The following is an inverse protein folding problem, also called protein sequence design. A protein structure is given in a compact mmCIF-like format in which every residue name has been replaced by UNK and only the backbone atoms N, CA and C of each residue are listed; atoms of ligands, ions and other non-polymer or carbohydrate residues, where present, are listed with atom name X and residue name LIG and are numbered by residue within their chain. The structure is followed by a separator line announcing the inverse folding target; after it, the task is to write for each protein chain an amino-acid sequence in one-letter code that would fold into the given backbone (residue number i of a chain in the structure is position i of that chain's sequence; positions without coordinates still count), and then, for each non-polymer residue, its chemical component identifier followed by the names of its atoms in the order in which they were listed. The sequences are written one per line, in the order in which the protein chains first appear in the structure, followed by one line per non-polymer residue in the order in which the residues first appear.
data_IF_719987135140
#
_entry.id   IF_719987135140
#
_cell.length_a   1.000
_cell.length_b   1.000
_cell.length_c   1.000
_cell.angle_alpha   90.00
_cell.angle_beta   90.00
_cell.angle_gamma   90.00
#
_symmetry.space_group_name_H-M   'P 1'
#
loop_
_entity.id
_entity.type
_entity.pdbx_description
1 polymer ?
#
# COMPACT_ATOMS: atom_id res chain seq x y z
N UNK A 1 13.38 -7.41 -1.27
CA UNK A 1 13.73 -8.41 -2.13
C UNK A 1 12.38 -8.44 -3.44
N UNK A 2 13.17 -8.41 -4.64
CA UNK A 2 12.34 -8.57 -6.19
C UNK A 2 11.52 -9.84 -5.79
N UNK A 3 10.16 -9.98 -5.91
CA UNK A 3 9.24 -11.06 -5.86
C UNK A 3 10.27 -12.13 -6.80
N UNK A 4 10.61 -13.08 -6.67
CA UNK A 4 11.38 -14.23 -7.17
C UNK A 4 10.31 -15.28 -7.77
N UNK A 5 9.33 -14.58 -8.99
CA UNK A 5 8.64 -15.12 -9.92
C UNK A 5 9.05 -16.50 -10.89
N UNK A 6 10.26 -16.49 -10.82
CA UNK A 6 11.06 -17.50 -11.21
C UNK A 6 10.61 -19.08 -10.17
N UNK A 7 11.12 -18.95 -8.73
CA UNK A 7 10.97 -19.89 -8.27
C UNK A 7 9.26 -20.56 -7.97
N UNK A 8 8.29 -19.14 -8.27
CA UNK A 8 6.85 -19.67 -8.34
C UNK A 8 6.84 -20.33 -9.14
N UNK A 9 7.60 -20.17 -10.43
CA UNK A 9 7.10 -20.87 -11.82
C UNK A 9 8.13 -22.35 -11.81
N UNK A 10 9.34 -22.22 -11.54
CA UNK A 10 9.69 -23.56 -11.32
C UNK A 10 8.94 -24.47 -10.60
N UNK A 11 8.59 -23.80 -9.51
CA UNK A 11 7.95 -25.39 -8.47
C UNK A 11 6.67 -25.63 -8.80
N UNK A 12 5.89 -24.95 -9.74
CA UNK A 12 4.64 -25.28 -9.78
C UNK A 12 4.59 -25.90 -11.55
N UNK A 13 5.74 -25.82 -12.36
CA UNK A 13 6.18 -26.66 -13.33
C UNK A 13 6.44 -28.15 -12.67
N UNK A 14 7.71 -28.06 -11.30
CA UNK A 14 7.94 -29.21 -10.69
C UNK A 14 6.82 -30.44 -10.17
N UNK A 15 5.97 -29.95 -10.13
CA UNK A 15 4.53 -30.06 -9.34
C UNK A 15 4.18 -30.87 -10.51
N UNK A 16 3.83 -30.14 -11.54
CA UNK A 16 2.74 -30.51 -12.90
C UNK A 16 4.00 -31.90 -13.21
N UNK A 17 4.71 -31.62 -13.34
CA UNK A 17 5.89 -32.30 -14.04
C UNK A 17 5.62 -33.87 -12.93
N UNK A 18 5.87 -34.13 -11.90
CA UNK A 18 5.76 -35.08 -10.96
C UNK A 18 4.02 -35.76 -10.65
N UNK A 19 3.33 -34.51 -11.38
CA UNK A 19 1.45 -35.26 -11.43
C UNK A 19 1.96 -36.49 -13.29
N UNK A 20 2.35 -35.97 -13.97
CA UNK A 20 2.34 -36.32 -14.85
C UNK A 20 2.83 -37.67 -15.06
N UNK A 21 4.50 -37.80 -14.41
CA UNK A 21 5.05 -39.12 -14.42
C UNK A 21 4.22 -39.72 -12.96
N UNK A 22 3.62 -39.17 -12.18
CA UNK A 22 2.44 -40.19 -11.39
C UNK A 22 1.91 -41.26 -12.00
N UNK A 23 1.01 -40.29 -13.20
CA UNK A 23 -0.30 -40.63 -14.14
C UNK A 23 0.63 -41.94 -15.34
N UNK A 24 2.07 -41.48 -15.51
CA UNK A 24 2.31 -42.19 -16.83
C UNK A 24 2.86 -43.62 -15.99
N UNK A 25 3.74 -43.47 -14.90
CA UNK A 25 4.36 -44.29 -14.46
C UNK A 25 3.34 -45.60 -13.67
N UNK A 26 2.26 -45.03 -12.98
CA UNK A 26 1.29 -45.57 -11.99
C UNK A 26 2.09 -46.11 -10.51
N UNK A 27 3.06 -44.51 -10.37
CA UNK A 27 3.52 -44.85 -9.30
C UNK A 27 3.17 -44.04 -8.00
N UNK A 28 2.93 -44.34 -6.60
CA UNK A 28 2.95 -43.91 -5.93
C UNK A 28 3.62 -42.69 -5.09
N UNK A 29 4.91 -42.89 -5.32
CA UNK A 29 6.21 -42.51 -4.58
C UNK A 29 6.03 -41.15 -5.53
N UNK A 30 5.91 -41.04 -7.07
CA UNK A 30 5.76 -39.76 -7.58
C UNK A 30 4.64 -38.68 -6.91
N UNK A 31 3.57 -39.25 -6.03
CA UNK A 31 2.10 -38.74 -5.91
C UNK A 31 2.66 -38.06 -4.61
N UNK A 32 3.63 -38.84 -3.48
CA UNK A 32 3.81 -38.35 -2.24
C UNK A 32 4.58 -37.24 -2.86
N UNK A 33 5.75 -37.13 -3.42
CA UNK A 33 6.50 -36.19 -3.84
C UNK A 33 5.59 -34.85 -4.19
N UNK A 34 4.50 -34.99 -4.93
CA UNK A 34 3.89 -33.83 -5.56
C UNK A 34 2.95 -33.27 -4.15
N UNK A 35 2.81 -34.15 -3.57
CA UNK A 35 1.78 -33.62 -2.48
C UNK A 35 2.94 -32.73 -1.67
N UNK A 36 4.13 -33.10 -1.56
CA UNK A 36 5.01 -32.26 -0.71
C UNK A 36 5.61 -30.46 -0.98
N UNK A 37 4.96 -30.12 -2.63
CA UNK A 37 5.64 -29.73 -3.65
C UNK A 37 4.87 -28.22 -3.29
N UNK A 38 3.67 -28.40 -2.88
CA UNK A 38 2.69 -26.88 -2.47
C UNK A 38 3.48 -26.35 -1.19
N UNK A 39 4.16 -27.35 -0.30
CA UNK A 39 4.48 -26.29 0.93
C UNK A 39 6.32 -25.58 0.81
N UNK A 40 6.99 -26.36 -0.61
CA UNK A 40 8.01 -25.49 -0.51
C UNK A 40 7.65 -24.12 -1.46
N UNK A 41 6.37 -23.96 -2.19
CA UNK A 41 6.09 -23.00 -2.66
C UNK A 41 5.92 -21.26 -1.63
N UNK A 42 5.39 -21.87 -0.49
CA UNK A 42 5.01 -21.17 0.63
C UNK A 42 6.28 -19.43 0.33
N UNK A 43 7.37 -20.11 1.05
CA UNK A 43 8.49 -19.07 0.74
C UNK A 43 8.87 -17.71 -0.84
N UNK A 44 8.00 -18.91 -1.49
CA UNK A 44 8.34 -17.72 -2.72
C UNK A 44 7.01 -17.12 -2.99
N UNK A 45 6.03 -17.14 -2.20
CA UNK A 45 4.87 -16.15 -2.46
C UNK A 45 5.16 -15.17 -2.64
N UNK A 46 4.26 -14.06 -3.31
CA UNK A 46 4.35 -12.73 -3.53
C UNK A 46 3.53 -12.00 -2.46
N UNK A 47 3.83 -11.07 -1.83
CA UNK A 47 2.93 -10.85 -0.82
C UNK A 47 1.81 -10.20 -1.36
N UNK A 48 0.74 -10.70 -1.22
CA UNK A 48 -0.21 -10.46 -2.34
C UNK A 48 -1.17 -9.08 -1.71
N UNK A 49 -1.43 -8.71 -0.76
CA UNK A 49 -1.33 -7.81 -0.29
C UNK A 49 -0.92 -6.50 -0.34
N UNK A 50 -1.55 -5.53 -1.49
CA UNK A 50 -1.12 -4.71 -1.92
C UNK A 50 -1.57 -3.60 -0.79
N UNK A 51 -2.65 -3.68 0.00
CA UNK A 51 -3.21 -2.51 0.90
C UNK A 51 -2.78 -2.29 1.99
N UNK A 52 -2.03 -1.49 2.87
CA UNK A 52 -1.70 -1.01 4.29
C UNK A 52 -2.87 -0.31 4.77
N UNK A 53 -3.11 -0.23 5.76
CA UNK A 53 -4.39 0.50 6.34
C UNK A 53 -3.89 0.68 7.77
N UNK A 54 -3.84 2.34 7.91
CA UNK A 54 -3.33 3.24 9.10
C UNK A 54 -4.56 2.73 10.28
N UNK A 55 -4.14 2.94 11.27
CA UNK A 55 -5.06 2.45 12.58
C UNK A 55 -4.11 3.28 13.57
N UNK A 56 -4.49 4.58 13.91
CA UNK A 56 -3.57 5.05 14.86
C UNK A 56 -3.69 4.58 16.58
N UNK A 57 -5.31 4.15 16.56
CA UNK A 57 -5.52 3.78 17.76
C UNK A 57 -5.33 2.49 18.18
N UNK A 58 -4.90 1.58 17.69
CA UNK A 58 -4.16 -0.09 17.42
C UNK A 58 -2.82 0.16 17.24
N UNK A 59 -2.05 0.90 16.46
CA UNK A 59 -1.14 0.91 16.59
C UNK A 59 0.24 1.64 17.74
N UNK A 60 -0.41 1.57 19.02
CA UNK A 60 -0.01 1.91 20.12
C UNK A 60 1.00 3.12 20.15
N UNK A 61 0.79 4.28 19.28
CA UNK A 61 1.73 5.60 18.96
C UNK A 61 2.93 5.27 17.97
N UNK A 62 3.04 4.12 17.25
CA UNK A 62 3.54 3.89 16.15
C UNK A 62 3.22 4.69 14.87
N UNK A 63 2.29 5.11 14.81
CA UNK A 63 1.71 6.32 14.05
C UNK A 63 0.55 7.24 14.47
N UNK A 64 0.83 8.54 13.85
CA UNK A 64 -0.33 9.52 14.40
C UNK A 64 -0.51 10.24 13.11
N UNK A 65 -1.55 10.51 13.04
CA UNK A 65 -1.78 11.59 11.84
C UNK A 65 -2.32 13.26 12.66
N UNK A 66 -1.94 14.12 12.19
CA UNK A 66 -1.97 15.57 12.83
C UNK A 66 -2.07 16.47 11.48
N UNK A 67 -2.67 17.90 12.36
CA UNK A 67 -2.90 18.71 11.56
C UNK A 67 -2.06 19.66 11.93
N UNK A 68 -0.76 20.26 10.80
CA UNK A 68 -0.15 21.26 11.19
C UNK A 68 -1.44 22.17 10.30
N UNK A 69 -1.26 23.66 11.35
CA UNK A 69 -1.69 24.85 11.24
C UNK A 69 -0.71 25.91 10.98
N UNK A 70 -0.62 26.73 8.90
CA UNK A 70 0.16 27.47 9.02
C UNK A 70 0.02 28.85 9.51
N UNK A 71 0.69 28.96 10.43
CA UNK A 71 0.19 30.61 11.37
C UNK A 71 0.10 31.63 10.45
N UNK A 72 1.24 31.33 9.32
CA UNK A 72 1.94 32.74 8.61
C UNK A 72 0.87 32.55 7.03
N UNK A 73 0.24 31.72 6.80
CA UNK A 73 -1.02 31.51 5.68
C UNK A 73 -2.18 31.02 5.64
N UNK A 74 -2.85 31.79 5.74
CA UNK A 74 -4.83 30.75 6.08
C UNK A 74 -5.14 30.00 5.45
N UNK A 75 -4.42 29.36 4.48
CA UNK A 75 -4.84 28.71 3.15
C UNK A 75 -4.00 27.69 3.18
N UNK A 76 -3.08 27.17 4.00
CA UNK A 76 -2.05 25.77 3.65
C UNK A 76 -2.00 24.84 5.21
N UNK A 77 -3.20 24.56 5.41
CA UNK A 77 -3.38 23.26 6.30
C UNK A 77 -2.67 21.92 5.92
N UNK A 78 -1.26 21.46 6.54
CA UNK A 78 -0.77 20.55 6.17
C UNK A 78 -1.15 19.33 7.12
N UNK A 79 -1.85 17.78 6.62
CA UNK A 79 -2.04 16.85 7.30
C UNK A 79 -0.50 16.08 7.33
N UNK A 80 0.18 16.04 8.28
CA UNK A 80 1.09 15.36 8.60
C UNK A 80 0.84 13.98 9.44
N UNK A 81 1.41 12.87 8.33
CA UNK A 81 1.36 11.26 8.90
C UNK A 81 2.57 11.34 9.60
N UNK A 82 2.56 11.10 10.89
CA UNK A 82 4.11 10.71 11.28
C UNK A 82 4.11 8.93 11.89
N UNK A 83 5.27 8.33 11.38
CA UNK A 83 5.49 6.93 11.66
C UNK A 83 6.65 6.43 12.24
N UNK A 84 6.65 5.40 13.07
CA UNK A 84 8.08 5.09 13.48
C UNK A 84 8.79 4.17 12.05
N UNK A 85 10.05 4.50 11.87
CA UNK A 85 10.70 3.75 10.89
C UNK A 85 9.96 2.38 10.69
N UNK A 86 10.17 1.71 9.43
CA UNK A 86 9.51 0.57 9.23
C UNK A 86 8.14 0.07 9.17
N UNK A 87 7.42 1.41 9.86
CA UNK A 87 6.02 0.81 10.20
C UNK A 87 5.32 1.13 8.67
N UNK A 88 5.43 2.07 7.80
CA UNK A 88 5.40 1.75 6.88
C UNK A 88 5.84 0.71 5.84
N UNK A 89 4.79 -0.23 5.12
CA UNK A 89 5.53 -1.49 4.12
C UNK A 89 5.69 -0.89 2.97
N UNK A 90 6.58 -0.13 2.30
CA UNK A 90 6.62 0.24 0.95
C UNK A 90 6.25 -0.80 -0.53
N UNK A 91 6.43 -1.60 -0.02
CA UNK A 91 6.44 -2.84 -0.92
C UNK A 91 4.54 -3.24 -0.89
N UNK A 92 4.05 -2.84 -0.24
CA UNK A 92 2.68 -2.85 -0.22
C UNK A 92 1.90 -1.61 -1.05
N UNK A 93 1.51 -1.31 -2.52
CA UNK A 93 1.40 -0.19 -3.21
C UNK A 93 0.46 0.60 -2.84
N UNK A 94 -0.27 0.45 -1.96
CA UNK A 94 -1.42 1.56 -1.44
C UNK A 94 -1.55 1.32 0.36
N UNK A 95 -1.37 2.51 1.02
CA UNK A 95 -1.47 3.52 2.31
C UNK A 95 -2.79 4.07 2.37
N UNK A 96 -3.39 3.27 3.31
CA UNK A 96 -4.87 3.86 3.42
C UNK A 96 -4.87 4.69 5.09
N UNK A 97 -5.55 5.59 4.87
CA UNK A 97 -5.92 6.14 6.45
C UNK A 97 -7.44 7.07 6.82
N UNK A 98 -7.83 6.90 7.36
CA UNK A 98 -9.49 8.15 7.27
C UNK A 98 -9.14 9.58 8.19
N UNK A 99 -10.12 10.38 7.75
CA UNK A 99 -9.65 11.89 8.47
C UNK A 99 -10.36 11.54 9.64
N UNK A 100 -10.79 10.64 10.42
CA UNK A 100 -11.77 10.67 11.62
C UNK A 100 -10.45 10.24 12.61
N UNK A 101 -9.56 9.50 12.18
CA UNK A 101 -8.34 9.16 13.37
C UNK A 101 -7.28 10.12 13.06
N UNK A 102 -7.27 11.60 12.57
CA UNK A 102 -6.48 12.81 12.73
C UNK A 102 -6.87 13.48 13.96
N UNK A 103 -5.68 13.03 14.46
CA UNK A 103 -5.42 13.94 16.05
C UNK A 103 -5.70 15.63 16.25
N UNK A 104 -6.39 16.46 16.64
CA UNK A 104 -5.95 17.60 16.78
C UNK A 104 -5.02 17.84 17.98
N UNK A 105 -4.05 19.13 18.13
CA UNK A 105 -3.99 19.69 19.34
C UNK A 105 -2.30 18.93 19.76
N UNK A 106 -1.64 17.82 18.82
CA UNK A 106 -0.72 16.96 19.16
C UNK A 106 0.58 17.58 18.93
N UNK A 107 1.07 18.29 20.71
CA UNK A 107 2.16 18.51 20.48
C UNK A 107 3.16 17.39 20.03
N UNK A 108 4.10 17.65 18.98
CA UNK A 108 5.01 16.71 17.87
C UNK A 108 6.43 17.46 18.74
N UNK A 109 7.73 16.55 19.28
CA UNK A 109 8.77 16.74 19.70
C UNK A 109 9.71 17.46 17.83
N UNK A 110 10.18 18.34 18.00
CA UNK A 110 10.77 18.63 16.37
C UNK A 110 12.23 17.30 16.56
N UNK A 111 11.80 16.53 15.75
CA UNK A 111 13.03 15.70 15.29
C UNK A 111 13.78 16.24 13.89
N UNK A 112 14.78 16.85 13.96
CA UNK A 112 15.49 17.40 12.92
C UNK A 112 15.98 16.28 12.11
N UNK A 113 16.37 15.07 12.86
CA UNK A 113 16.52 14.06 11.73
C UNK A 113 15.42 13.49 10.36
N UNK A 114 14.17 14.20 10.67
CA UNK A 114 13.34 13.48 10.41
C UNK A 114 12.98 13.53 8.67
N UNK A 115 13.38 12.34 7.70
CA UNK A 115 13.15 12.28 6.56
C UNK A 115 11.87 12.39 6.23
N UNK A 116 11.42 13.58 5.28
CA UNK A 116 10.22 13.75 5.20
C UNK A 116 9.82 14.18 3.88
N UNK A 117 8.85 13.25 3.60
CA UNK A 117 8.54 12.89 1.90
C UNK A 117 7.15 13.72 1.99
N UNK A 118 6.75 14.71 0.83
CA UNK A 118 5.66 15.60 0.59
C UNK A 118 4.93 14.21 -0.50
N UNK A 119 3.48 14.25 0.18
CA UNK A 119 2.68 13.19 -0.75
C UNK A 119 1.54 14.33 -1.39
N UNK A 120 1.86 14.32 -3.10
CA UNK A 120 0.97 15.17 -4.03
C UNK A 120 -0.07 15.00 -4.59
N UNK A 121 -0.91 15.71 -4.88
CA UNK A 121 -2.49 15.12 -5.12
C UNK A 121 -3.11 13.93 -6.19
N UNK A 122 -1.76 13.58 -6.71
CA UNK A 122 -1.84 12.60 -8.55
C UNK A 122 -1.48 11.13 -6.96
N UNK A 123 -0.95 11.64 -6.00
CA UNK A 123 -0.17 10.33 -5.09
C UNK A 123 -1.69 9.93 -4.61
N UNK A 124 -2.77 10.60 -4.21
CA UNK A 124 -3.98 10.70 -3.10
C UNK A 124 -5.11 9.95 -4.39
N UNK A 125 -5.84 9.30 -3.32
CA UNK A 125 -6.92 8.69 -4.39
C UNK A 125 -8.26 7.81 -3.42
N UNK A 126 -9.26 7.66 -3.87
CA UNK A 126 -10.16 7.86 -2.42
C UNK A 126 -10.47 6.14 -2.58
N UNK A 127 -10.72 5.16 -1.51
CA UNK A 127 -10.99 3.78 -1.40
C UNK A 127 -12.37 3.66 -2.14
N UNK A 128 -12.04 2.67 -2.90
CA UNK A 128 -13.22 2.59 -3.94
C UNK A 128 -14.87 1.82 -3.16
N UNK A 129 -14.48 1.34 -2.26
CA UNK A 129 -15.62 0.39 -1.60
C UNK A 129 -16.20 0.95 -0.20
N UNK A 130 -15.07 1.62 0.25
CA UNK A 130 -14.76 2.19 2.19
C UNK A 130 -14.83 3.68 1.74
N UNK A 131 -16.06 4.76 2.36
CA UNK A 131 -15.99 6.07 2.63
C UNK A 131 -15.18 6.34 3.41
N UNK A 132 -15.00 7.40 3.05
CA UNK A 132 -13.62 8.55 4.37
C UNK A 132 -12.30 7.79 4.38
N UNK A 133 -12.00 6.85 3.23
CA UNK A 133 -10.86 6.09 3.63
C UNK A 133 -10.03 7.01 2.23
N UNK A 134 -9.30 7.71 2.50
CA UNK A 134 -8.11 8.11 1.34
C UNK A 134 -6.89 7.27 1.76
N UNK A 135 -6.61 6.96 -0.04
CA UNK A 135 -5.62 6.17 -0.26
C UNK A 135 -4.03 7.07 -0.66
N UNK A 136 -3.08 6.76 0.05
CA UNK A 136 -1.84 7.03 -0.88
C UNK A 136 -1.05 5.67 -1.64
N UNK A 137 -0.69 6.05 -2.90
CA UNK A 137 -0.03 5.21 -3.89
C UNK A 137 1.55 5.24 -3.25
N UNK A 138 1.78 4.05 -2.47
CA UNK A 138 3.12 3.94 -2.10
C UNK A 138 4.14 3.78 -2.97
N UNK A 139 3.52 2.94 -4.32
CA UNK A 139 4.57 2.98 -5.28
C UNK A 139 5.16 4.15 -6.50
N UNK A 140 4.71 5.16 -6.39
CA UNK A 140 4.43 6.26 -7.05
C UNK A 140 5.47 7.13 -5.28
N UNK A 141 5.15 6.78 -5.17
CA UNK A 141 5.87 7.66 -3.57
C UNK A 141 7.40 7.20 -3.93
N UNK A 142 7.57 5.40 -3.88
CA UNK A 142 8.85 4.81 -3.94
C UNK A 142 9.30 4.94 -5.17
N UNK A 143 9.27 5.57 -6.49
CA UNK A 143 9.75 5.89 -7.39
C UNK A 143 10.71 7.30 -7.28
N UNK A 144 9.80 8.22 -6.37
CA UNK A 144 10.34 9.60 -6.19
C UNK A 144 11.38 9.61 -5.44
N UNK A 145 11.46 8.49 -4.67
CA UNK A 145 12.49 8.72 -3.75
C UNK A 145 13.89 8.03 -4.40
N UNK A 146 14.05 7.23 -5.65
CA UNK A 146 14.89 7.13 -6.21
C UNK A 146 15.76 8.40 -6.40
N UNK A 147 15.00 9.78 -6.49
CA UNK A 147 15.73 10.82 -7.12
C UNK A 147 16.23 11.84 -5.84
N UNK A 148 16.27 11.13 -4.50
CA UNK A 148 16.22 11.78 -3.17
C UNK A 148 17.33 11.07 -2.58
N UNK A 149 17.97 11.87 -1.60
CA UNK A 149 19.22 11.54 -1.11
C UNK A 149 19.07 11.04 0.36
N UNK A 150 18.04 10.42 0.58
CA UNK A 150 17.14 9.44 1.52
C UNK A 150 16.40 8.15 0.87
N UNK A 151 16.52 7.14 1.56
CA UNK A 151 15.90 5.68 1.65
C UNK A 151 13.93 5.64 1.75
N UNK A 152 13.89 5.07 0.92
CA UNK A 152 12.07 5.11 1.61
C UNK A 152 11.99 4.52 3.38
N UNK A 153 13.31 3.52 3.47
CA UNK A 153 13.42 3.04 5.32
C UNK A 153 13.57 4.37 6.44
N UNK A 154 14.02 5.15 5.93
CA UNK A 154 14.40 6.22 6.45
C UNK A 154 14.03 7.38 6.70
N UNK A 155 12.07 7.18 5.75
CA UNK A 155 11.04 8.15 5.69
C UNK A 155 10.22 8.10 6.82
N UNK A 156 10.47 8.72 7.56
CA UNK A 156 9.22 8.63 8.99
C UNK A 156 8.49 9.92 9.07
N UNK A 157 7.99 10.48 7.86
CA UNK A 157 7.23 11.62 7.86
C UNK A 157 7.07 11.60 6.32
N UNK A 158 5.32 11.85 6.12
CA UNK A 158 4.53 11.95 5.15
C UNK A 158 4.12 13.72 5.31
N UNK A 159 3.58 14.14 4.45
CA UNK A 159 3.02 15.31 4.21
C UNK A 159 2.33 16.40 3.53
N UNK A 160 0.80 16.12 3.26
CA UNK A 160 0.10 16.30 2.53
C UNK A 160 -0.49 17.07 2.45
N UNK A 161 -0.83 17.86 1.94
CA UNK A 161 -1.95 19.54 1.64
C UNK A 161 -3.46 19.25 1.92
N UNK A 162 -4.19 19.40 2.76
CA UNK A 162 -5.40 19.64 3.41
C UNK A 162 -6.48 19.88 2.15
N UNK A 163 -6.00 20.87 1.17
CA UNK A 163 -6.44 21.29 0.03
C UNK A 163 -6.94 20.28 -0.96
N UNK A 164 -5.58 19.25 -1.56
CA UNK A 164 -5.44 18.11 -2.15
C UNK A 164 -6.45 17.10 -2.09
N UNK A 165 -6.45 16.92 -0.57
CA UNK A 165 -7.29 16.22 0.55
C UNK A 165 -8.92 16.54 0.13
N UNK A 166 -9.32 17.52 0.29
CA UNK A 166 -10.49 18.25 0.47
C UNK A 166 -11.42 18.36 -0.88
N UNK A 167 -10.30 18.47 -2.24
CA UNK A 167 -10.93 18.62 -3.41
C UNK A 167 -11.11 17.32 -3.68
N UNK A 168 -9.98 16.21 -3.12
CA UNK A 168 -10.34 14.65 -3.52
C UNK A 168 -11.50 14.41 -2.62
N UNK A 169 -12.19 14.64 -1.56
CA UNK A 169 -13.42 14.38 -1.47
C UNK A 169 -14.59 14.96 -1.87
N UNK A 170 -14.30 16.01 -2.56
CA UNK A 170 -15.38 16.94 -3.33
C UNK A 170 -16.17 16.15 -4.67
N UNK A 171 -14.86 15.36 -4.98
CA UNK A 171 -14.84 14.88 -6.96
C UNK A 171 -16.22 13.94 -6.56
N UNK A 172 -17.08 14.24 -7.28
CA UNK A 172 -18.65 13.22 -7.19
C UNK A 172 -17.50 11.79 -7.89
N UNK A 173 -18.22 10.71 -6.87
CA UNK A 173 -17.41 9.21 -7.34
C UNK A 173 -17.87 8.80 -8.96
N UNK A 174 -17.37 9.76 -9.96
CA UNK A 174 -17.71 8.73 -11.33
C UNK A 174 -17.58 7.30 -11.09
N UNK A 175 -19.01 6.83 -11.06
CA UNK A 175 -19.32 5.59 -10.95
C UNK A 175 -19.00 5.28 -12.95
N UNK A 176 -18.31 4.46 -13.27
CA UNK A 176 -18.17 3.61 -14.45
C UNK A 176 -19.69 3.43 -15.31
N UNK A 177 -19.82 4.49 -16.13
CA UNK A 177 -21.14 4.11 -17.12
C UNK A 177 -20.92 2.61 -17.35
N UNK A 178 -22.29 2.19 -16.95
CA UNK A 178 -22.40 0.97 -17.62
C UNK A 178 -23.13 1.05 -19.20
N UNK A 179 -21.54 1.24 -20.28
CA UNK A 179 -21.95 1.02 -21.55
C UNK A 179 -22.53 0.25 -21.70
N UNK A 180 -24.49 -0.09 -21.62
CA UNK A 180 -24.79 -0.99 -22.18
C UNK A 180 -26.70 -0.65 -22.13
N UNK A 181 -26.70 0.14 -22.72
CA UNK A 181 -28.19 0.54 -23.67
C UNK A 181 -27.80 0.06 -25.18
N UNK A 182 -28.75 -0.96 -25.39
CA UNK A 182 -29.30 -0.85 -26.74
C UNK A 182 -30.13 0.56 -27.16
N UNK A 183 -29.44 1.22 -28.35
CA UNK A 183 -29.96 1.38 -29.58
C UNK A 183 -30.97 0.35 -29.87
N UNK A 184 -32.70 0.76 -29.36
CA UNK A 184 -33.72 0.09 -30.51
C UNK A 184 -33.56 1.42 -31.58
N UNK A 185 -33.70 -0.05 -32.62
CA UNK A 185 -34.40 0.94 -34.15
C UNK A 185 -35.33 -0.62 -34.61
#
# INVERSE_FOLDING_TARGET
MKPNHFGLITSSLLFLIFIVLSLMFQSTIYLYIASVCPLLIVPFLPDIRSNQFIKPNQAKGAVRLITMENKDKADSDFLVILFEPGYVRWKRGKLFFKMEDIMKDVYIKPDPLAATMTVLKYDLFLHRRKKNWIGISLTQLEQRTEHLSYTTNEINRLVIRMSDVNELLQRPVNQPAAAGQSIGA
#
